data_IF_435040863975
#
_entry.id   IF_435040863975
#
_cell.length_a   1.000
_cell.length_b   1.000
_cell.length_c   1.000
_cell.angle_alpha   90.00
_cell.angle_beta   90.00
_cell.angle_gamma   90.00
#
_symmetry.space_group_name_H-M   'P 1'
#
loop_
_entity.id
_entity.type
_entity.pdbx_description
1 polymer ?
#
# COMPACT_ATOMS: atom_id res chain seq x y z
N UNK A 1 42.49 3.62 -31.82
CA UNK A 1 41.00 3.34 -31.12
C UNK A 1 41.53 3.49 -29.59
N UNK A 2 40.93 4.64 -29.14
CA UNK A 2 41.13 4.63 -27.63
C UNK A 2 39.99 4.13 -26.88
N UNK A 3 40.48 3.35 -25.75
CA UNK A 3 39.46 2.82 -25.20
C UNK A 3 38.54 3.16 -24.25
N UNK A 4 37.43 2.57 -24.45
CA UNK A 4 35.69 3.20 -23.81
C UNK A 4 35.81 3.19 -22.60
N UNK A 5 37.39 2.70 -21.76
CA UNK A 5 37.10 2.87 -20.50
C UNK A 5 37.37 4.30 -20.16
N UNK A 6 38.03 5.29 -20.88
CA UNK A 6 38.47 6.28 -19.64
C UNK A 6 37.46 7.46 -20.39
N UNK A 7 36.25 7.37 -21.09
CA UNK A 7 35.21 8.26 -21.05
C UNK A 7 34.50 8.05 -19.77
N UNK A 8 34.30 7.27 -19.15
CA UNK A 8 33.15 6.72 -18.25
C UNK A 8 33.76 7.45 -16.77
N UNK A 9 35.37 7.52 -16.49
CA UNK A 9 36.06 7.85 -15.38
C UNK A 9 35.68 9.71 -14.80
N UNK A 10 35.73 10.51 -16.33
CA UNK A 10 35.56 11.96 -16.54
C UNK A 10 33.63 12.42 -16.35
N UNK A 11 32.88 11.93 -16.64
CA UNK A 11 31.48 12.16 -16.71
C UNK A 11 30.43 11.65 -15.38
N UNK A 12 30.27 11.40 -14.32
CA UNK A 12 29.61 10.53 -13.87
C UNK A 12 28.09 10.62 -13.98
N UNK A 13 27.65 12.39 -14.46
CA UNK A 13 25.97 12.46 -14.75
C UNK A 13 25.54 12.96 -16.18
N UNK A 14 26.40 12.43 -16.96
CA UNK A 14 26.45 12.30 -18.40
C UNK A 14 25.64 11.07 -18.79
N UNK A 15 25.83 10.30 -18.30
CA UNK A 15 25.03 8.59 -18.33
C UNK A 15 23.95 8.27 -18.00
N UNK A 16 23.17 8.92 -17.19
CA UNK A 16 21.66 9.04 -16.71
C UNK A 16 20.69 9.40 -17.52
N UNK A 17 21.01 10.47 -18.48
CA UNK A 17 19.94 10.41 -19.66
C UNK A 17 19.63 9.69 -20.79
N UNK A 18 20.05 8.83 -21.18
CA UNK A 18 20.08 7.98 -22.36
C UNK A 18 19.68 6.92 -22.40
N UNK A 19 19.43 6.42 -21.30
CA UNK A 19 18.25 5.28 -21.39
C UNK A 19 16.96 5.42 -20.80
N UNK A 20 16.62 6.71 -20.86
CA UNK A 20 14.80 6.99 -21.45
C UNK A 20 14.47 6.79 -22.62
N UNK A 21 14.92 6.48 -23.36
CA UNK A 21 14.71 6.20 -25.30
C UNK A 21 14.37 4.57 -25.81
N UNK A 22 14.02 3.52 -25.03
CA UNK A 22 13.48 2.21 -26.01
C UNK A 22 12.86 1.83 -25.26
N UNK A 23 11.03 1.72 -24.94
CA UNK A 23 10.23 0.66 -24.83
C UNK A 23 10.41 -0.79 -25.48
N UNK A 24 10.44 -1.52 -24.94
CA UNK A 24 10.43 -2.95 -25.67
C UNK A 24 11.41 -4.04 -25.37
N UNK A 25 11.67 -4.32 -23.85
CA UNK A 25 12.56 -5.37 -23.73
C UNK A 25 11.94 -5.81 -21.85
N UNK A 26 10.59 -5.75 -21.64
CA UNK A 26 10.23 -5.94 -19.85
C UNK A 26 10.14 -7.40 -20.37
N UNK A 27 11.07 -8.00 -19.75
CA UNK A 27 10.25 -9.43 -19.39
C UNK A 27 11.30 -10.06 -18.55
N UNK A 28 12.54 -10.20 -18.65
CA UNK A 28 13.39 -11.19 -17.52
C UNK A 28 14.45 -10.34 -17.19
N UNK A 29 14.98 -9.36 -17.55
CA UNK A 29 16.11 -8.33 -16.93
C UNK A 29 15.70 -7.84 -15.81
N UNK A 30 14.36 -7.17 -15.63
CA UNK A 30 14.40 -6.59 -14.60
C UNK A 30 14.38 -7.51 -13.41
N UNK A 31 14.00 -8.64 -13.63
CA UNK A 31 13.55 -9.58 -12.06
C UNK A 31 15.33 -9.86 -11.28
N UNK A 32 15.87 -10.13 -12.58
CA UNK A 32 17.95 -10.32 -12.36
C UNK A 32 18.14 -9.23 -11.63
N UNK A 33 18.06 -7.95 -11.96
CA UNK A 33 18.34 -6.92 -11.72
C UNK A 33 17.91 -6.51 -9.61
N UNK A 34 16.16 -6.90 -10.16
CA UNK A 34 16.05 -6.58 -8.48
C UNK A 34 16.06 -7.84 -7.47
N UNK A 35 16.61 -9.29 -7.90
CA UNK A 35 16.84 -10.12 -7.58
C UNK A 35 18.36 -9.81 -6.76
N UNK A 36 19.32 -9.13 -7.70
CA UNK A 36 20.55 -9.21 -7.22
C UNK A 36 21.08 -7.69 -6.33
N UNK A 37 19.90 -7.10 -6.68
CA UNK A 37 19.81 -5.30 -5.47
C UNK A 37 19.51 -6.31 -3.92
N UNK A 38 18.38 -7.27 -3.92
CA UNK A 38 17.79 -7.69 -2.51
C UNK A 38 18.96 -8.64 -2.00
N UNK A 39 19.68 -9.54 -2.83
CA UNK A 39 20.66 -10.26 -2.23
C UNK A 39 21.79 -9.66 -1.82
N UNK A 40 22.19 -8.38 -2.31
CA UNK A 40 22.93 -7.16 -1.73
C UNK A 40 22.85 -6.32 -0.55
N UNK A 41 21.09 -6.32 -0.87
CA UNK A 41 21.03 -5.87 0.82
C UNK A 41 20.62 -6.35 1.47
N UNK A 42 20.59 -7.67 1.40
CA UNK A 42 20.28 -8.82 2.66
C UNK A 42 21.67 -9.03 3.28
N UNK A 43 23.00 -9.35 2.08
CA UNK A 43 24.31 -9.46 2.75
C UNK A 43 24.86 -8.24 3.30
N UNK A 44 24.47 -6.94 3.01
CA UNK A 44 24.70 -5.91 3.84
C UNK A 44 23.68 -5.58 4.96
N UNK A 45 22.52 -5.96 5.29
CA UNK A 45 21.66 -6.18 6.96
C UNK A 45 22.31 -6.65 7.80
N UNK A 46 23.70 -7.74 8.11
CA UNK A 46 23.75 -8.39 9.09
C UNK A 46 24.99 -7.34 9.42
N UNK A 47 25.30 -5.89 8.97
CA UNK A 47 26.38 -5.34 9.76
C UNK A 47 26.37 -3.92 10.39
N UNK A 48 24.75 -4.02 9.63
CA UNK A 48 24.32 -2.15 10.32
C UNK A 48 22.84 -2.06 10.66
N UNK A 49 22.53 -1.64 12.14
CA UNK A 49 21.06 -1.66 12.47
C UNK A 49 20.50 -0.95 11.65
N UNK A 50 19.78 -1.99 11.09
CA UNK A 50 18.55 -0.80 10.46
C UNK A 50 17.55 -0.41 10.94
N UNK A 51 17.29 1.30 10.45
CA UNK A 51 16.53 2.01 11.24
C UNK A 51 14.91 1.32 11.74
N UNK A 52 14.26 0.58 12.41
CA UNK A 52 13.02 -0.21 12.60
C UNK A 52 12.03 0.75 11.49
N UNK A 53 11.57 1.87 10.70
CA UNK A 53 10.50 2.18 9.92
C UNK A 53 11.11 1.67 8.65
N UNK A 54 12.35 1.55 8.16
CA UNK A 54 12.83 0.98 7.15
C UNK A 54 12.55 -0.65 7.36
N UNK A 55 12.35 -1.05 8.47
CA UNK A 55 11.90 -2.33 8.29
C UNK A 55 10.55 -2.55 8.36
N UNK A 56 9.72 -1.72 8.69
CA UNK A 56 8.26 -1.25 8.37
C UNK A 56 7.52 -1.43 7.18
N UNK A 57 8.54 -0.57 6.54
CA UNK A 57 8.01 -0.14 4.82
C UNK A 57 8.38 -1.27 4.27
N UNK A 58 9.47 -1.67 4.64
CA UNK A 58 9.51 -3.02 3.92
C UNK A 58 8.65 -4.06 4.16
N UNK A 59 8.02 -4.40 5.23
CA UNK A 59 6.71 -5.21 5.97
C UNK A 59 6.01 -5.40 5.18
N UNK A 60 5.25 -3.62 4.87
CA UNK A 60 4.41 -3.43 4.13
C UNK A 60 4.19 -4.08 3.01
N UNK A 61 5.35 -3.81 2.17
CA UNK A 61 5.83 -4.08 0.71
C UNK A 61 6.11 -5.14 0.45
N UNK A 62 6.73 -6.26 1.35
CA UNK A 62 7.33 -7.58 0.73
C UNK A 62 5.73 -8.48 1.49
N UNK A 63 5.21 -8.18 2.78
CA UNK A 63 4.78 -9.53 3.17
C UNK A 63 3.14 -8.33 3.52
N UNK A 64 2.96 -7.51 3.66
CA UNK A 64 1.51 -7.09 3.73
C UNK A 64 0.39 -7.01 2.65
N UNK A 65 1.11 -5.67 1.82
CA UNK A 65 0.36 -5.90 0.60
C UNK A 65 -0.19 -6.68 -0.27
N UNK A 66 1.25 -7.48 -0.31
CA UNK A 66 0.79 -8.78 -1.37
C UNK A 66 -0.14 -9.70 -0.76
N UNK A 67 -0.19 -9.74 0.54
CA UNK A 67 -1.36 -10.53 1.12
C UNK A 67 -2.40 -10.19 1.95
N UNK A 68 -3.44 -8.93 1.25
CA UNK A 68 -4.31 -8.54 1.59
C UNK A 68 -5.47 -9.03 1.95
N UNK A 69 -5.68 -10.24 1.14
CA UNK A 69 -6.76 -10.82 0.84
C UNK A 69 -6.32 -12.32 2.10
N UNK A 70 -5.61 -11.89 2.75
CA UNK A 70 -5.63 -13.10 3.32
C UNK A 70 -5.52 -12.51 5.23
N UNK A 71 -5.76 -11.14 5.25
CA UNK A 71 -6.01 -10.15 6.31
C UNK A 71 -7.90 -10.05 6.61
N UNK A 72 -8.02 -9.99 8.15
CA UNK A 72 -9.65 -9.95 8.33
C UNK A 72 -9.36 -8.38 8.23
N UNK A 73 -10.85 -7.89 8.54
CA UNK A 73 -11.46 -6.40 8.57
C UNK A 73 -10.19 -5.59 9.41
N UNK A 74 -10.34 -6.44 11.10
CA UNK A 74 -9.93 -6.10 11.92
C UNK A 74 -8.05 -5.45 11.77
N UNK A 75 -7.79 -6.70 11.14
CA UNK A 75 -6.26 -6.71 10.64
C UNK A 75 -5.87 -5.60 9.78
N UNK A 76 -6.52 -5.41 9.13
CA UNK A 76 -6.59 -4.26 7.86
C UNK A 76 -6.62 -3.01 8.46
N UNK A 77 -7.44 -2.84 9.28
CA UNK A 77 -7.87 -1.50 9.74
C UNK A 77 -6.55 -0.86 10.90
N UNK A 78 -6.13 -2.25 11.83
CA UNK A 78 -4.75 -2.04 12.48
C UNK A 78 -4.11 -1.47 11.60
N UNK A 79 -3.09 -2.07 10.43
CA UNK A 79 -2.13 -1.64 9.57
C UNK A 79 -2.71 -0.30 9.10
N UNK A 80 -3.86 -0.07 8.45
CA UNK A 80 -4.05 1.31 8.03
C UNK A 80 -3.95 2.36 9.13
N UNK A 81 -4.11 2.53 10.10
CA UNK A 81 -3.65 2.99 11.26
C UNK A 81 -2.16 2.85 11.74
N UNK A 82 -1.90 1.82 11.57
CA UNK A 82 -0.25 2.21 11.73
C UNK A 82 0.51 3.32 11.02
N UNK A 83 -0.07 3.16 9.24
CA UNK A 83 0.32 3.63 8.32
C UNK A 83 -0.04 5.43 8.74
N UNK A 84 -1.34 5.31 9.16
CA UNK A 84 -1.53 6.79 9.66
C UNK A 84 -0.64 7.91 11.05
N UNK A 85 -0.35 6.63 11.58
CA UNK A 85 0.55 7.00 12.39
C UNK A 85 1.75 7.25 12.42
N UNK A 86 2.36 6.89 11.17
CA UNK A 86 4.06 6.62 10.75
C UNK A 86 3.63 8.02 9.47
N UNK A 87 2.76 8.66 9.07
CA UNK A 87 2.10 9.76 8.56
C UNK A 87 2.27 10.72 9.59
N UNK A 88 1.40 10.92 10.74
CA UNK A 88 1.45 11.84 11.28
C UNK A 88 2.67 12.32 11.88
N UNK A 89 4.03 11.11 12.32
CA UNK A 89 4.91 11.40 13.14
C UNK A 89 5.98 11.81 11.73
N UNK A 90 6.15 11.60 10.17
CA UNK A 90 6.76 12.05 9.31
C UNK A 90 6.35 13.88 9.17
N UNK A 91 5.03 13.76 9.36
CA UNK A 91 4.39 15.57 9.19
C UNK A 91 5.24 16.31 10.03
N UNK A 92 5.15 15.62 11.80
CA UNK A 92 5.43 16.64 12.47
C UNK A 92 6.73 16.58 12.84
N UNK A 93 7.95 15.67 12.09
CA UNK A 93 9.35 15.79 11.73
C UNK A 93 9.62 16.57 10.75
N UNK A 94 8.70 16.91 10.06
CA UNK A 94 9.12 17.43 8.61
C UNK A 94 9.00 19.10 9.09
N UNK A 95 8.15 19.42 9.92
CA UNK A 95 7.57 20.84 10.54
C UNK A 95 8.93 21.08 11.67
N UNK A 96 9.27 20.16 11.87
CA UNK A 96 10.60 20.71 13.47
C UNK A 96 11.65 20.02 12.66
N UNK A 97 12.25 19.88 12.00
CA UNK A 97 13.09 20.03 11.23
C UNK A 97 13.76 20.51 9.97
N UNK A 98 15.26 20.93 10.33
CA UNK A 98 15.58 21.82 8.84
C UNK A 98 14.94 21.78 7.46
N UNK A 99 14.39 23.06 6.67
CA UNK A 99 14.45 23.02 5.49
C UNK A 99 15.23 22.15 4.70
N UNK A 100 15.77 21.86 4.55
CA UNK A 100 17.25 20.70 3.93
C UNK A 100 16.89 19.61 4.14
N UNK A 101 16.30 19.34 4.97
CA UNK A 101 15.61 17.71 4.95
C UNK A 101 14.29 17.84 4.49
N UNK A 102 13.44 18.73 4.23
CA UNK A 102 12.29 18.39 3.77
C UNK A 102 12.20 17.73 2.21
N UNK A 103 12.33 17.78 1.45
CA UNK A 103 12.78 16.97 -0.20
C UNK A 103 12.80 15.39 0.50
N UNK A 104 13.55 14.79 1.69
CA UNK A 104 13.34 13.74 2.41
C UNK A 104 11.90 13.26 3.18
N UNK A 105 11.68 14.13 3.87
CA UNK A 105 10.80 13.90 4.50
C UNK A 105 9.07 13.77 3.09
N UNK A 106 9.02 14.48 2.43
CA UNK A 106 8.01 14.59 1.62
C UNK A 106 8.19 13.23 0.43
N UNK A 107 9.56 12.84 0.28
CA UNK A 107 9.44 11.78 -0.21
C UNK A 107 9.14 10.18 0.74
N UNK A 108 9.29 10.63 1.80
CA UNK A 108 8.72 9.63 2.95
C UNK A 108 7.21 9.26 2.84
N UNK A 109 6.61 10.56 2.91
CA UNK A 109 5.46 10.76 3.17
C UNK A 109 4.59 10.32 1.73
N UNK A 110 5.01 10.98 0.46
CA UNK A 110 4.70 10.06 -0.62
C UNK A 110 4.86 8.44 -0.62
N UNK A 111 5.88 7.96 -0.18
CA UNK A 111 5.45 6.39 -0.42
C UNK A 111 4.90 6.24 0.37
N UNK A 112 4.70 6.60 2.07
CA UNK A 112 3.72 5.91 2.86
C UNK A 112 2.16 6.52 2.28
N UNK A 113 1.58 7.04 1.84
CA UNK A 113 0.47 7.56 1.16
C UNK A 113 0.18 6.62 -0.02
N UNK A 114 0.84 6.38 -0.81
CA UNK A 114 0.34 5.28 -1.64
C UNK A 114 0.31 4.28 -1.00
N UNK A 115 1.19 2.91 0.29
CA UNK A 115 0.18 2.24 1.03
C UNK A 115 -0.54 2.55 1.23
N UNK A 116 -0.77 3.60 2.11
CA UNK A 116 -1.99 4.00 2.52
C UNK A 116 -3.73 3.96 1.72
N UNK A 117 -3.28 4.60 0.59
CA UNK A 117 -4.38 4.51 -0.55
C UNK A 117 -4.44 3.09 -1.23
N UNK A 118 -3.54 2.23 -1.32
CA UNK A 118 -3.34 0.85 -1.68
C UNK A 118 -4.37 0.09 -0.51
N UNK A 119 -4.12 0.43 1.01
CA UNK A 119 -4.51 -0.48 2.05
C UNK A 119 -6.26 -0.16 1.93
N UNK A 120 -6.87 1.46 1.39
CA UNK A 120 -8.13 1.98 1.57
C UNK A 120 -9.06 1.43 0.53
N UNK A 121 -8.43 1.20 -0.95
CA UNK A 121 -8.99 0.76 -1.92
C UNK A 121 -9.39 -0.16 -2.00
N UNK A 122 -8.20 -1.31 -1.39
CA UNK A 122 -8.46 -2.67 -1.22
C UNK A 122 -9.42 -2.89 -0.10
N UNK A 123 -9.51 -2.19 1.07
CA UNK A 123 -10.48 -1.99 2.41
C UNK A 123 -11.99 -2.05 1.57
N UNK A 124 -12.20 -0.91 0.82
CA UNK A 124 -13.38 -0.43 0.06
C UNK A 124 -14.10 -1.24 -0.73
N UNK A 125 -13.16 -1.90 -1.49
CA UNK A 125 -13.52 -2.79 -2.61
C UNK A 125 -13.89 -4.17 -1.97
N UNK A 126 -13.31 -4.79 -1.03
CA UNK A 126 -13.46 -5.56 -0.07
C UNK A 126 -14.42 -6.14 1.19
N UNK A 127 -14.81 -4.84 1.18
CA UNK A 127 -16.02 -4.75 2.21
C UNK A 127 -17.19 -4.61 1.96
N UNK A 128 -17.38 -4.48 0.53
CA UNK A 128 -18.31 -3.81 -0.38
C UNK A 128 -18.62 -5.34 -1.09
N UNK A 129 -17.60 -6.08 -1.77
CA UNK A 129 -18.04 -7.55 -2.05
C UNK A 129 -19.05 -8.53 -0.72
N UNK A 130 -17.83 -8.49 0.68
CA UNK A 130 -18.48 -9.37 1.52
C UNK A 130 -19.83 -8.83 2.08
N UNK A 131 -20.25 -7.65 2.26
CA UNK A 131 -21.49 -7.36 2.88
C UNK A 131 -22.35 -7.73 1.90
N UNK A 132 -22.21 -7.59 0.13
CA UNK A 132 -23.09 -8.18 -0.99
C UNK A 132 -23.74 -9.23 -0.55
N UNK A 133 -21.99 -10.24 -0.27
CA UNK A 133 -22.49 -11.87 -0.58
C UNK A 133 -23.37 -12.12 0.94
N UNK A 134 -23.03 -11.24 2.11
CA UNK A 134 -24.05 -11.56 3.24
C UNK A 134 -25.26 -10.87 3.29
N UNK A 135 -25.89 -10.13 2.62
CA UNK A 135 -27.09 -9.49 1.76
C UNK A 135 -27.46 -10.81 1.10
N UNK A 136 -27.36 -11.18 0.08
CA UNK A 136 -27.89 -11.93 -0.58
C UNK A 136 -27.91 -13.66 -0.68
N UNK A 137 -26.96 -13.83 0.76
CA UNK A 137 -27.00 -15.32 1.09
C UNK A 137 -27.27 -15.28 2.96
N UNK A 138 -28.49 -15.43 3.30
CA UNK A 138 -28.24 -15.25 4.78
C UNK A 138 -27.50 -16.71 5.78
N UNK A 139 -27.06 -18.07 4.88
CA UNK A 139 -26.27 -19.02 5.51
C UNK A 139 -25.08 -18.27 4.96
N UNK A 140 -24.62 -17.47 4.28
CA UNK A 140 -22.97 -16.68 4.49
C UNK A 140 -22.44 -16.42 5.82
N UNK A 141 -21.40 -17.12 5.97
CA UNK A 141 -20.30 -16.55 7.28
C UNK A 141 -19.45 -16.18 6.69
N UNK A 142 -18.91 -14.75 6.59
CA UNK A 142 -18.07 -13.82 6.11
C UNK A 142 -16.69 -14.52 7.39
N UNK A 143 -15.46 -15.18 6.51
CA UNK A 143 -14.34 -14.93 6.74
C UNK A 143 -13.57 -13.66 7.34
N UNK A 144 -14.34 -12.85 6.70
CA UNK A 144 -13.42 -11.17 6.57
C UNK A 144 -13.86 -10.09 7.77
N UNK A 145 -15.42 -10.35 7.93
CA UNK A 145 -15.70 -9.82 8.99
C UNK A 145 -15.98 -10.66 10.46
N UNK A 146 -16.08 -9.98 11.54
CA UNK A 146 -16.98 -10.40 12.51
C UNK A 146 -18.14 -10.53 12.58
N UNK A 147 -18.75 -11.59 13.51
CA UNK A 147 -20.32 -11.98 12.89
C UNK A 147 -21.25 -10.63 13.21
N UNK A 148 -20.88 -9.60 14.61
CA UNK A 148 -21.67 -8.74 14.76
C UNK A 148 -22.57 -8.23 13.77
N UNK A 149 -21.02 -7.49 12.72
CA UNK A 149 -20.99 -6.58 11.74
C UNK A 149 -22.28 -7.42 10.53
N UNK A 150 -22.10 -8.94 9.94
CA UNK A 150 -22.89 -9.48 9.76
C UNK A 150 -24.19 -9.11 9.99
N UNK A 151 -24.23 -9.65 11.25
CA UNK A 151 -25.82 -9.54 11.69
C UNK A 151 -26.54 -8.47 11.55
N UNK A 152 -25.81 -6.88 11.93
CA UNK A 152 -26.48 -5.37 12.29
C UNK A 152 -26.85 -5.30 11.00
N UNK A 153 -25.88 -6.04 9.16
CA UNK A 153 -26.41 -5.74 8.11
C UNK A 153 -27.75 -6.03 8.19
N UNK A 154 -27.75 -7.35 8.11
CA UNK A 154 -28.72 -8.19 8.24
C UNK A 154 -30.27 -7.84 9.05
N UNK A 155 -29.64 -7.03 10.04
CA UNK A 155 -31.31 -6.05 10.73
C UNK A 155 -31.31 -5.03 9.84
N UNK A 156 -30.59 -4.50 9.52
CA UNK A 156 -30.85 -2.89 9.05
C UNK A 156 -31.41 -3.11 7.99
N UNK A 157 -32.14 -2.28 7.77
CA UNK A 157 -33.30 -1.80 6.51
C UNK A 157 -33.28 -0.27 6.06
N UNK A 158 -33.42 -0.12 4.79
CA UNK A 158 -33.64 1.02 3.72
C UNK A 158 -32.18 1.92 4.58
N UNK A 159 -32.57 3.37 4.73
CA UNK A 159 -31.69 4.23 4.95
C UNK A 159 -30.65 3.63 6.12
N UNK A 160 -30.93 2.66 6.81
CA UNK A 160 -30.06 2.28 7.98
C UNK A 160 -28.97 1.81 7.60
N UNK A 161 -29.49 0.31 6.54
CA UNK A 161 -28.39 -0.03 5.80
C UNK A 161 -27.69 0.59 4.52
N UNK A 162 -28.11 1.31 4.02
CA UNK A 162 -27.63 2.14 3.18
C UNK A 162 -26.14 3.19 4.18
N UNK A 163 -26.68 3.79 4.92
CA UNK A 163 -25.94 4.65 5.64
C UNK A 163 -24.85 3.42 6.71
N UNK A 164 -25.06 2.47 6.78
CA UNK A 164 -23.92 1.52 6.93
C UNK A 164 -22.92 1.00 5.99
N UNK A 165 -23.92 0.34 4.98
CA UNK A 165 -22.59 -0.02 3.80
C UNK A 165 -21.86 1.28 3.54
N UNK A 166 -22.34 1.91 3.40
CA UNK A 166 -21.67 3.61 2.86
C UNK A 166 -20.96 3.67 3.80
N UNK A 167 -20.61 3.73 4.87
CA UNK A 167 -19.62 3.53 6.23
C UNK A 167 -18.67 3.00 6.42
N UNK A 168 -19.04 1.72 5.43
CA UNK A 168 -17.74 1.14 5.80
C UNK A 168 -16.91 0.70 4.20
N UNK A 169 -17.85 1.51 2.89
CA UNK A 169 -17.38 1.14 1.84
C UNK A 169 -17.29 2.55 0.41
N UNK A 170 -17.73 3.48 1.44
CA UNK A 170 -17.29 4.40 0.63
C UNK A 170 -18.13 4.77 -0.66
N UNK A 171 -19.23 3.73 -1.25
CA UNK A 171 -19.43 3.73 -2.30
C UNK A 171 -20.71 4.46 -2.00
N UNK A 172 -21.46 4.86 -3.35
CA UNK A 172 -22.37 6.15 -3.49
C UNK A 172 -23.75 5.55 -3.08
N UNK A 173 -24.17 6.33 -2.44
CA UNK A 173 -25.54 5.86 -2.11
C UNK A 173 -26.66 5.53 -3.04
N UNK A 174 -26.85 5.94 -4.15
CA UNK A 174 -27.11 5.18 -5.51
C UNK A 174 -26.94 4.29 -5.66
N UNK A 175 -25.53 3.90 -5.83
CA UNK A 175 -24.90 2.50 -6.07
C UNK A 175 -25.84 1.43 -4.86
N UNK A 176 -25.31 1.58 -3.82
CA UNK A 176 -25.92 1.01 -3.03
C UNK A 176 -27.76 0.28 -2.48
N UNK A 177 -28.46 1.44 -2.97
CA UNK A 177 -29.73 1.54 -3.57
C UNK A 177 -30.01 0.49 -4.05
N UNK A 178 -29.73 0.53 -5.19
CA UNK A 178 -29.23 -0.74 -6.70
C UNK A 178 -29.01 -1.81 -6.08
N UNK A 179 -27.76 -2.26 -5.80
CA UNK A 179 -27.50 -3.29 -5.34
C UNK A 179 -28.21 -4.22 -3.99
N UNK A 180 -28.44 -3.36 -3.19
CA UNK A 180 -29.02 -3.77 -1.56
C UNK A 180 -30.38 -4.00 -1.63
N UNK A 181 -31.46 -3.20 -2.25
CA UNK A 181 -32.91 -3.05 -1.82
C UNK A 181 -33.81 -3.00 -3.22
#
# INVERSE_FOLDING_TARGET
MPKVKDYVQKNPDGALKVVTGAAGAAGAFGKKILDSKQARFEQKKLKGKVHPRKLKYREFHNNILPNLDSFSYAQLNKYKHEVENYLKQINREENRELVLKQPIHSKRLKGWNIILEQLEDFIFAKNYEELLKAANNLEYVSPYFEPKIIEKLRESKNESLISMVHGYTKKEKRDIERDFI
#
